data_IF_956089536144
#
_entry.id   IF_956089536144
#
_cell.length_a   1.000
_cell.length_b   1.000
_cell.length_c   1.000
_cell.angle_alpha   90.00
_cell.angle_beta   90.00
_cell.angle_gamma   90.00
#
_symmetry.space_group_name_H-M   'P 1'
#
loop_
_entity.id
_entity.type
_entity.pdbx_description
1 polymer ?
#
# COMPACT_ATOMS: atom_id res chain seq x y z
N UNK A 1 14.49 35.98 -35.89
CA UNK A 1 15.10 37.15 -36.61
C UNK A 1 15.23 38.15 -35.52
N UNK A 2 16.74 37.94 -35.08
CA UNK A 2 16.97 39.56 -34.43
C UNK A 2 17.97 39.66 -35.13
N UNK A 3 17.98 41.46 -35.43
CA UNK A 3 18.30 42.52 -36.01
C UNK A 3 20.07 42.09 -36.25
N UNK A 4 20.57 42.06 -37.19
CA UNK A 4 22.26 41.80 -36.92
C UNK A 4 22.54 43.47 -36.08
N UNK A 5 23.30 43.34 -35.02
CA UNK A 5 23.53 44.36 -34.51
C UNK A 5 25.05 43.72 -34.23
N UNK A 6 25.92 44.82 -34.79
CA UNK A 6 27.53 44.49 -35.13
C UNK A 6 28.24 45.06 -33.21
N UNK A 7 28.89 43.95 -33.00
CA UNK A 7 29.61 44.42 -31.69
C UNK A 7 30.99 44.40 -32.10
N UNK A 8 31.99 45.32 -31.30
CA UNK A 8 33.24 45.33 -31.45
C UNK A 8 33.92 45.13 -30.06
N UNK A 9 33.65 43.81 -29.36
CA UNK A 9 33.94 44.05 -28.25
C UNK A 9 33.63 41.81 -27.54
N UNK A 10 34.38 41.51 -26.83
CA UNK A 10 33.74 40.55 -26.25
C UNK A 10 31.89 40.14 -25.66
N UNK A 11 31.16 39.28 -25.67
CA UNK A 11 29.95 39.37 -25.58
C UNK A 11 29.88 37.92 -24.41
N UNK A 12 29.28 38.07 -23.61
CA UNK A 12 28.70 36.85 -23.00
C UNK A 12 27.25 36.65 -23.30
N UNK A 13 26.89 35.19 -23.97
CA UNK A 13 25.73 34.71 -24.37
C UNK A 13 25.41 33.82 -23.38
N UNK A 14 24.59 34.48 -22.41
CA UNK A 14 24.19 32.61 -21.74
C UNK A 14 23.40 31.57 -22.48
N UNK A 15 23.96 30.74 -23.02
CA UNK A 15 23.65 29.44 -23.31
C UNK A 15 23.29 28.56 -22.58
N UNK A 16 21.91 27.86 -22.22
CA UNK A 16 21.21 28.12 -21.36
C UNK A 16 20.68 26.31 -22.91
N UNK A 17 21.76 25.45 -23.40
CA UNK A 17 21.06 24.38 -23.55
C UNK A 17 22.11 22.90 -22.86
N UNK A 18 21.69 22.22 -22.67
CA UNK A 18 22.20 21.13 -22.00
C UNK A 18 21.67 20.04 -21.23
N UNK A 19 22.15 18.76 -20.91
CA UNK A 19 21.45 17.81 -20.27
C UNK A 19 21.40 18.64 -19.04
N UNK A 20 20.08 18.26 -18.23
CA UNK A 20 20.37 18.83 -16.79
C UNK A 20 20.44 17.89 -15.87
N UNK A 21 20.94 17.35 -15.07
CA UNK A 21 21.02 16.66 -13.86
C UNK A 21 19.78 16.57 -13.54
N UNK A 22 18.94 14.87 -13.91
CA UNK A 22 18.19 14.18 -13.20
C UNK A 22 17.81 14.05 -11.53
N UNK A 23 17.59 14.66 -10.75
CA UNK A 23 17.30 14.40 -9.12
C UNK A 23 16.61 13.31 -9.05
N UNK A 24 16.82 12.13 -7.93
CA UNK A 24 16.06 11.34 -7.42
C UNK A 24 14.91 11.56 -6.84
N UNK A 25 13.70 11.23 -6.76
CA UNK A 25 12.37 11.81 -6.21
C UNK A 25 12.55 10.69 -4.77
N UNK A 26 12.09 11.20 -3.67
CA UNK A 26 12.13 10.36 -2.02
C UNK A 26 11.29 9.44 -2.23
N UNK A 27 11.94 7.94 -1.85
CA UNK A 27 11.36 6.86 -2.01
C UNK A 27 10.19 6.54 -0.92
N UNK A 28 10.38 7.14 0.23
CA UNK A 28 9.98 6.78 1.38
C UNK A 28 9.33 7.79 2.29
N UNK A 29 8.65 8.09 1.91
CA UNK A 29 7.32 8.76 2.61
C UNK A 29 6.16 8.04 2.68
N UNK A 30 5.71 7.60 3.82
CA UNK A 30 4.68 6.72 4.63
C UNK A 30 3.32 7.77 4.24
N UNK A 31 2.80 6.96 3.22
CA UNK A 31 0.85 7.67 4.14
C UNK A 31 0.26 6.32 5.00
N UNK A 32 -0.25 7.04 5.90
CA UNK A 32 -0.82 6.55 7.01
C UNK A 32 -2.47 6.88 7.08
N UNK A 33 -3.31 5.83 6.94
CA UNK A 33 -4.65 5.89 7.63
C UNK A 33 -5.21 5.67 8.46
N UNK A 34 -5.92 6.20 9.61
CA UNK A 34 -6.56 5.30 10.47
C UNK A 34 -7.65 6.56 11.52
N UNK A 35 -7.68 5.63 12.83
CA UNK A 35 -8.53 7.00 13.93
C UNK A 35 -7.25 7.62 14.53
N UNK A 36 -7.98 8.38 15.76
CA UNK A 36 -7.06 9.47 16.53
C UNK A 36 -8.06 9.89 16.84
N UNK A 37 -9.50 9.66 18.12
CA UNK A 37 -10.57 10.18 18.91
C UNK A 37 -9.83 11.16 19.73
N UNK A 38 -8.54 11.09 20.05
CA UNK A 38 -7.66 12.55 21.07
C UNK A 38 -7.10 13.32 20.33
N UNK A 39 -6.93 13.26 18.77
CA UNK A 39 -5.23 14.15 18.21
C UNK A 39 -6.76 15.29 18.65
N UNK A 40 -5.27 16.60 18.05
CA UNK A 40 -5.47 17.60 18.23
C UNK A 40 -6.22 18.15 16.72
N UNK A 41 -7.53 18.42 16.94
CA UNK A 41 -8.51 18.60 15.60
C UNK A 41 -8.00 19.50 14.51
N UNK A 42 -7.21 20.62 15.44
CA UNK A 42 -6.58 21.56 14.23
C UNK A 42 -5.31 21.43 13.50
N UNK A 43 -4.65 20.51 14.16
CA UNK A 43 -3.04 20.25 13.79
C UNK A 43 -3.50 19.06 12.45
N UNK A 44 -4.35 17.89 12.99
CA UNK A 44 -4.81 16.85 12.57
C UNK A 44 -6.39 17.05 12.23
N UNK A 45 -6.93 17.73 10.91
CA UNK A 45 -8.18 17.91 10.51
C UNK A 45 -8.59 16.43 10.44
N UNK A 46 -10.00 15.95 10.42
CA UNK A 46 -10.52 14.79 9.62
C UNK A 46 -10.49 14.89 8.32
N UNK A 47 -10.49 13.92 7.44
CA UNK A 47 -10.52 13.56 6.00
C UNK A 47 -9.19 14.38 5.37
N UNK A 48 -8.16 15.15 5.97
CA UNK A 48 -7.50 15.61 5.36
C UNK A 48 -5.82 15.75 5.50
N UNK A 49 -4.88 15.74 4.31
CA UNK A 49 -3.58 15.26 4.60
C UNK A 49 -2.81 15.85 5.31
N UNK A 50 -2.37 15.53 6.26
CA UNK A 50 -1.04 16.58 7.36
C UNK A 50 0.27 15.73 7.65
N UNK A 51 1.06 16.84 7.36
CA UNK A 51 2.54 16.23 7.14
C UNK A 51 3.18 15.72 8.84
N UNK A 52 3.89 14.78 9.28
CA UNK A 52 4.81 14.79 10.39
C UNK A 52 6.32 14.74 9.14
N UNK A 53 6.82 15.22 10.03
CA UNK A 53 8.15 15.50 9.10
C UNK A 53 9.52 14.87 10.29
N UNK A 54 8.95 14.41 10.49
CA UNK A 54 9.98 12.49 11.57
C UNK A 54 9.82 13.54 13.16
N UNK A 55 9.41 14.69 13.46
CA UNK A 55 9.07 14.97 14.62
C UNK A 55 8.50 14.51 15.25
N UNK A 56 8.71 13.65 16.73
CA UNK A 56 7.75 13.39 17.29
C UNK A 56 7.10 14.10 18.39
N UNK A 57 7.39 15.07 18.45
CA UNK A 57 6.62 16.48 19.15
C UNK A 57 5.31 16.80 18.49
N UNK A 58 5.12 16.55 16.75
CA UNK A 58 4.48 16.61 16.19
C UNK A 58 3.55 15.26 16.39
N UNK A 59 3.79 14.32 16.15
CA UNK A 59 3.30 13.01 16.06
C UNK A 59 2.58 12.93 18.17
N UNK A 60 2.91 13.65 18.82
CA UNK A 60 2.50 13.94 19.79
C UNK A 60 1.26 14.19 19.78
N UNK A 61 1.18 15.06 18.83
CA UNK A 61 -0.49 15.77 19.00
C UNK A 61 -1.67 14.97 18.48
N UNK A 62 -1.33 13.84 17.60
CA UNK A 62 -2.48 12.77 17.80
C UNK A 62 -2.85 12.00 19.03
N UNK A 63 -2.44 12.18 20.26
CA UNK A 63 -2.72 11.65 21.54
C UNK A 63 -2.73 12.78 22.29
N UNK A 64 -3.48 13.69 22.44
CA UNK A 64 -3.09 15.18 23.34
C UNK A 64 -3.67 15.06 24.64
N UNK A 65 -4.29 13.94 25.33
CA UNK A 65 -4.79 12.95 26.31
C UNK A 65 -4.08 12.09 26.99
N UNK A 66 -3.11 11.21 26.34
CA UNK A 66 -1.77 10.39 26.54
C UNK A 66 -2.96 8.94 27.04
N UNK A 67 -3.66 8.92 26.30
CA UNK A 67 -4.44 7.63 25.77
C UNK A 67 -4.59 6.59 25.20
N UNK A 68 -3.46 6.78 24.27
CA UNK A 68 -3.37 5.47 22.93
C UNK A 68 -4.50 5.32 22.10
N UNK A 69 -5.62 6.11 22.28
CA UNK A 69 -6.98 5.48 21.42
C UNK A 69 -6.76 5.94 20.29
N UNK A 70 -7.59 4.90 19.41
CA UNK A 70 -7.68 4.71 17.88
C UNK A 70 -6.07 4.03 17.07
N UNK A 71 -5.86 3.70 16.10
CA UNK A 71 -5.46 3.00 15.59
C UNK A 71 -3.75 3.86 15.01
N UNK A 72 -3.84 5.83 14.87
CA UNK A 72 -2.49 6.02 14.66
C UNK A 72 -1.45 6.37 15.58
N UNK A 73 -1.88 6.76 17.05
CA UNK A 73 -0.81 6.99 17.65
C UNK A 73 0.35 5.58 17.90
N UNK A 74 -0.11 4.57 18.25
CA UNK A 74 0.55 3.73 18.28
C UNK A 74 1.52 2.85 17.19
N UNK A 75 0.63 3.46 16.20
CA UNK A 75 1.26 3.05 14.44
C UNK A 75 2.30 4.47 14.44
N UNK A 76 2.11 5.09 14.42
CA UNK A 76 2.62 6.46 14.12
C UNK A 76 4.39 6.45 14.92
N UNK A 77 4.46 6.11 15.80
CA UNK A 77 5.25 5.76 16.90
C UNK A 77 6.02 4.68 16.76
N UNK A 78 5.53 3.62 15.97
CA UNK A 78 6.19 2.26 15.71
C UNK A 78 6.86 2.49 14.67
N UNK A 79 6.69 3.55 13.48
CA UNK A 79 7.56 4.01 12.26
C UNK A 79 8.80 4.66 13.02
N UNK A 80 8.19 5.60 14.14
CA UNK A 80 9.06 6.84 14.46
C UNK A 80 10.58 5.81 15.39
N UNK A 81 10.12 4.39 15.89
CA UNK A 81 10.99 3.80 16.53
C UNK A 81 12.09 3.04 15.84
N UNK A 82 11.67 3.20 14.15
CA UNK A 82 12.97 2.34 13.25
C UNK A 82 13.13 3.93 12.46
N UNK A 83 12.85 4.80 12.19
CA UNK A 83 13.37 5.83 11.27
C UNK A 83 12.45 7.35 12.03
N UNK A 84 13.30 8.55 11.64
CA UNK A 84 12.77 9.88 11.40
C UNK A 84 11.83 9.82 10.32
N UNK A 85 10.82 9.55 9.51
CA UNK A 85 10.17 9.21 8.41
C UNK A 85 9.58 10.53 8.40
N UNK A 86 9.28 10.84 6.91
CA UNK A 86 7.88 11.62 6.64
C UNK A 86 7.01 10.78 6.27
N UNK A 87 5.76 11.49 7.40
CA UNK A 87 4.78 11.06 7.16
C UNK A 87 3.71 11.74 6.75
N UNK A 88 2.74 11.23 6.09
CA UNK A 88 1.29 11.81 5.37
C UNK A 88 0.30 10.99 6.13
N UNK A 89 0.07 11.40 7.15
CA UNK A 89 -1.53 11.10 8.08
C UNK A 89 -2.42 11.79 7.60
N UNK A 90 -3.39 10.33 7.41
CA UNK A 90 -5.14 10.88 7.03
C UNK A 90 -5.62 10.25 7.97
N UNK A 91 -6.24 11.59 9.44
CA UNK A 91 -7.29 11.04 10.34
C UNK A 91 -8.60 10.24 9.76
N UNK A 92 -8.87 9.76 10.15
CA UNK A 92 -10.80 9.84 10.08
C UNK A 92 -11.73 9.55 11.20
N UNK A 93 -12.90 9.63 11.31
CA UNK A 93 -13.59 9.69 12.49
C UNK A 93 -13.77 8.33 12.76
N UNK A 94 -13.90 8.06 13.85
CA UNK A 94 -14.23 6.45 14.74
C UNK A 94 -15.62 6.64 14.64
N UNK A 95 -16.23 5.83 14.32
CA UNK A 95 -17.67 5.95 13.68
C UNK A 95 -18.21 4.88 15.66
N UNK A 96 -19.41 4.54 15.60
CA UNK A 96 -20.06 3.89 16.87
C UNK A 96 -19.54 2.50 16.87
N UNK A 97 -19.62 2.34 15.37
CA UNK A 97 -19.35 0.58 15.65
C UNK A 97 -18.11 0.63 14.20
N UNK A 98 -17.47 -0.71 14.75
CA UNK A 98 -16.69 -0.97 14.01
C UNK A 98 -16.58 -0.98 12.08
N UNK A 99 -17.91 -0.82 11.74
CA UNK A 99 -18.52 -1.10 10.46
C UNK A 99 -18.42 0.60 9.56
N UNK A 100 -18.93 1.59 10.86
CA UNK A 100 -19.02 2.90 10.41
C UNK A 100 -17.42 3.48 10.11
N UNK A 101 -16.58 2.74 11.51
CA UNK A 101 -15.37 3.37 11.33
C UNK A 101 -14.71 2.90 10.12
N UNK A 102 -14.97 1.51 9.45
CA UNK A 102 -14.08 1.29 8.19
C UNK A 102 -14.60 1.88 6.98
N UNK A 103 -16.04 2.19 6.84
CA UNK A 103 -16.59 3.04 5.75
C UNK A 103 -15.93 4.22 6.04
N UNK A 104 -15.87 4.95 7.14
CA UNK A 104 -14.85 6.14 7.24
C UNK A 104 -13.27 6.42 6.63
N UNK A 105 -13.38 5.45 7.15
CA UNK A 105 -11.41 4.47 6.78
C UNK A 105 -11.63 4.58 4.81
N UNK A 106 -12.36 3.46 4.76
CA UNK A 106 -12.76 3.78 2.88
C UNK A 106 -12.53 5.38 2.79
N UNK A 107 -13.62 5.73 2.49
CA UNK A 107 -13.86 7.34 2.43
C UNK A 107 -14.80 7.27 1.30
N UNK A 108 -14.44 7.94 0.35
CA UNK A 108 -14.54 8.27 -0.93
C UNK A 108 -14.17 9.93 -1.67
N UNK A 109 -15.22 10.29 -2.33
CA UNK A 109 -15.50 11.60 -2.49
C UNK A 109 -16.79 11.77 -2.01
N UNK A 110 -16.24 12.95 -1.57
CA UNK A 110 -17.63 13.71 -0.99
C UNK A 110 -18.23 14.74 -1.93
N UNK A 111 -19.67 14.39 -1.89
CA UNK A 111 -20.51 15.20 -3.15
C UNK A 111 -20.55 16.32 -3.48
N UNK A 112 -20.50 17.39 -2.10
CA UNK A 112 -20.91 18.38 -2.02
C UNK A 112 -18.93 19.36 -2.01
N UNK A 113 -18.41 18.88 -1.36
CA UNK A 113 -17.49 19.56 -1.24
C UNK A 113 -16.05 19.51 -2.24
N UNK A 114 -16.70 17.90 -2.75
CA UNK A 114 -15.61 17.55 -3.88
C UNK A 114 -14.26 17.15 -3.37
N UNK A 115 -13.95 16.77 -1.47
CA UNK A 115 -13.05 16.19 -1.24
C UNK A 115 -13.18 15.06 -1.31
N UNK A 116 -11.24 14.37 -1.40
CA UNK A 116 -11.10 13.25 -1.36
C UNK A 116 -11.35 12.58 0.57
N UNK A 117 -11.89 11.52 1.03
CA UNK A 117 -11.85 11.49 2.39
C UNK A 117 -11.08 9.56 2.51
N UNK A 118 -10.99 9.51 4.09
CA UNK A 118 -10.55 7.84 4.03
C UNK A 118 -9.48 7.98 3.15
N UNK A 119 -8.91 6.34 2.67
CA UNK A 119 -7.64 6.03 1.84
C UNK A 119 -7.59 6.95 0.78
N UNK A 120 -8.66 7.70 -0.03
CA UNK A 120 -8.80 8.33 -1.36
C UNK A 120 -7.92 9.76 -1.04
N UNK A 121 -7.97 9.99 0.46
CA UNK A 121 -7.34 11.56 0.63
C UNK A 121 -5.64 11.64 0.24
N UNK A 122 -5.40 10.01 -0.26
CA UNK A 122 -3.43 9.84 -0.02
C UNK A 122 -3.21 10.48 -1.96
N UNK A 123 -4.47 10.78 -2.75
CA UNK A 123 -4.44 11.07 -4.38
C UNK A 123 -4.26 12.68 -4.07
N UNK A 124 -4.43 13.62 -2.70
CA UNK A 124 -4.70 14.61 -2.69
C UNK A 124 -3.27 15.28 -1.71
N UNK A 125 -2.59 14.14 -1.06
CA UNK A 125 -1.42 14.78 -0.80
C UNK A 125 -0.05 15.43 -1.08
N UNK A 126 0.01 14.87 -2.18
CA UNK A 126 0.80 15.65 -3.51
C UNK A 126 0.50 17.24 -4.16
N UNK A 127 -0.47 17.22 -3.84
CA UNK A 127 -1.06 18.66 -4.22
C UNK A 127 -1.31 19.71 -3.20
N UNK A 128 -1.82 18.80 -1.64
CA UNK A 128 -1.73 19.43 -0.77
C UNK A 128 -0.57 19.74 0.42
N UNK A 129 0.02 18.95 0.41
CA UNK A 129 1.58 19.28 1.09
C UNK A 129 2.81 18.90 0.20
N UNK A 130 2.74 18.96 -0.93
CA UNK A 130 4.13 18.80 -1.75
C UNK A 130 4.57 17.40 -1.50
N UNK A 131 3.98 16.44 -1.04
CA UNK A 131 4.76 15.01 -0.86
C UNK A 131 3.83 14.14 -1.04
N UNK A 132 4.22 13.17 -2.37
CA UNK A 132 3.38 11.86 -2.81
C UNK A 132 3.55 11.31 -1.22
N UNK A 133 2.13 10.36 -1.05
CA UNK A 133 3.08 9.35 -0.12
C UNK A 133 3.46 7.94 -1.34
N UNK A 134 4.68 6.71 -0.99
CA UNK A 134 5.11 5.96 -1.90
C UNK A 134 4.82 4.77 -1.07
N UNK A 135 4.31 4.68 0.19
CA UNK A 135 4.57 3.50 1.07
C UNK A 135 2.77 3.69 1.88
N UNK A 136 1.69 3.13 1.77
CA UNK A 136 0.42 3.52 2.31
C UNK A 136 0.69 2.20 2.96
N UNK A 137 -0.02 2.92 4.16
CA UNK A 137 -0.77 1.86 5.65
C UNK A 137 -2.59 2.17 5.71
N UNK A 138 -3.11 1.42 6.04
CA UNK A 138 -4.15 1.65 6.94
C UNK A 138 -4.17 -0.09 8.10
N UNK A 139 -3.20 0.38 9.49
CA UNK A 139 -3.21 -0.58 10.24
C UNK A 139 -4.33 -0.56 11.04
N UNK A 140 -5.01 -1.91 11.24
CA UNK A 140 -5.83 -2.34 11.87
C UNK A 140 -7.04 -2.24 10.72
N UNK A 141 -7.12 -1.84 9.68
CA UNK A 141 -8.07 -2.19 8.75
C UNK A 141 -8.08 -2.90 7.41
N UNK A 142 -6.48 -3.77 7.54
CA UNK A 142 -5.94 -4.69 6.21
C UNK A 142 -6.12 -5.99 6.39
N UNK A 143 -6.66 -6.69 7.61
CA UNK A 143 -6.33 -7.50 8.08
C UNK A 143 -7.60 -8.46 7.52
N UNK A 144 -9.01 -7.65 8.12
CA UNK A 144 -9.75 -8.67 7.71
C UNK A 144 -10.75 -9.02 6.05
N UNK A 145 -10.82 -10.31 6.33
CA UNK A 145 -11.17 -11.42 5.28
C UNK A 145 -13.08 -11.93 5.77
N UNK A 146 -14.19 -11.62 4.95
CA UNK A 146 -15.17 -12.04 5.20
C UNK A 146 -15.67 -13.75 4.65
N UNK A 147 -15.32 -14.66 5.37
CA UNK A 147 -15.87 -15.54 5.17
C UNK A 147 -17.29 -15.96 5.81
N UNK A 148 -17.86 -16.49 4.92
CA UNK A 148 -19.74 -16.89 4.61
C UNK A 148 -20.05 -15.55 4.97
N UNK A 149 -19.92 -14.91 4.47
CA UNK A 149 -20.42 -13.09 4.71
C UNK A 149 -21.90 -13.42 3.93
N UNK A 150 -23.27 -12.82 4.31
CA UNK A 150 -24.06 -12.38 3.49
C UNK A 150 -23.98 -11.22 1.92
N UNK A 151 -23.67 -11.41 0.45
CA UNK A 151 -23.13 -11.13 -0.47
C UNK A 151 -24.34 -10.66 -1.40
N UNK A 152 -25.25 -11.31 -1.41
CA UNK A 152 -26.51 -10.85 -2.07
C UNK A 152 -27.79 -11.12 -1.42
N UNK A 153 -28.70 -10.52 -1.65
CA UNK A 153 -30.18 -10.31 -1.01
C UNK A 153 -31.22 -10.35 -2.28
N UNK A 154 -31.62 -11.28 -2.76
CA UNK A 154 -32.56 -11.70 -3.66
C UNK A 154 -34.20 -11.71 -3.34
N UNK A 155 -34.83 -11.76 -4.18
CA UNK A 155 -36.31 -12.45 -3.73
C UNK A 155 -37.91 -11.42 -4.17
N UNK A 156 -38.95 -11.30 -4.04
CA UNK A 156 -40.05 -10.67 -3.88
C UNK A 156 -40.46 -9.52 -3.63
N UNK A 157 -40.68 -8.78 -4.04
CA UNK A 157 -40.85 -7.38 -3.68
C UNK A 157 -42.29 -7.34 -2.97
N UNK A 158 -42.90 -8.55 -2.97
CA UNK A 158 -44.51 -8.10 -2.04
C UNK A 158 -45.50 -7.07 -2.33
N UNK A 159 -46.40 -6.88 -1.59
CA UNK A 159 -47.25 -5.79 -1.96
C UNK A 159 -48.20 -5.52 -0.61
N UNK A 160 -48.62 -3.90 -0.34
CA UNK A 160 -49.27 -3.56 0.51
C UNK A 160 -47.96 -2.99 2.21
N UNK A 161 -47.29 -3.05 2.08
CA UNK A 161 -46.15 -2.61 2.91
C UNK A 161 -46.35 -0.71 3.12
N UNK A 162 -46.03 -0.18 4.22
CA UNK A 162 -45.96 0.86 4.45
C UNK A 162 -44.64 1.67 3.94
N UNK A 163 -44.62 2.84 3.15
CA UNK A 163 -43.32 3.61 2.58
C UNK A 163 -42.59 3.61 3.48
N UNK A 164 -40.69 3.51 2.82
CA UNK A 164 -40.19 3.99 4.56
C UNK A 164 -38.81 2.88 4.00
N UNK A 165 -38.06 3.18 4.93
CA UNK A 165 -36.59 2.02 5.12
C UNK A 165 -36.36 1.52 6.41
N UNK A 166 -36.46 -0.02 6.12
CA UNK A 166 -36.62 -0.71 7.25
C UNK A 166 -35.36 -1.60 7.52
N UNK A 167 -35.38 -1.78 8.81
CA UNK A 167 -33.63 -2.92 9.05
C UNK A 167 -34.80 -4.37 9.22
N UNK A 168 -34.32 -5.32 8.15
CA UNK A 168 -34.41 -6.73 8.27
C UNK A 168 -34.00 -6.93 9.24
N UNK A 169 -35.01 -8.04 9.84
CA UNK A 169 -34.91 -9.11 10.95
C UNK A 169 -34.35 -10.39 10.52
N UNK A 170 -32.68 -10.57 10.65
CA UNK A 170 -32.23 -11.68 10.43
C UNK A 170 -32.81 -12.77 11.36
N UNK A 171 -32.79 -13.76 10.69
CA UNK A 171 -33.33 -15.46 11.47
C UNK A 171 -32.99 -16.49 10.47
N UNK A 172 -32.93 -17.78 11.10
CA UNK A 172 -32.21 -18.80 10.78
C UNK A 172 -31.03 -19.04 10.08
N UNK A 173 -29.60 -18.34 9.80
CA UNK A 173 -28.58 -19.12 9.85
C UNK A 173 -27.83 -19.52 10.44
N UNK A 174 -27.03 -20.46 10.17
CA UNK A 174 -26.38 -21.47 10.80
C UNK A 174 -24.65 -21.26 11.05
N UNK A 175 -24.26 -20.78 12.14
CA UNK A 175 -22.58 -21.09 12.14
C UNK A 175 -21.65 -19.09 12.33
N UNK A 176 -22.81 -18.33 11.71
CA UNK A 176 -22.02 -17.25 11.09
C UNK A 176 -23.26 -15.94 11.98
N UNK A 177 -22.91 -14.82 12.18
CA UNK A 177 -23.63 -13.72 12.89
C UNK A 177 -23.31 -12.26 12.58
N UNK A 178 -24.11 -11.25 13.13
CA UNK A 178 -23.89 -10.18 12.75
C UNK A 178 -24.31 -10.03 11.23
N UNK A 179 -25.21 -10.44 10.10
CA UNK A 179 -25.40 -10.01 9.38
C UNK A 179 -26.47 -8.95 9.31
N UNK A 180 -26.47 -7.62 8.84
CA UNK A 180 -27.39 -6.60 8.55
C UNK A 180 -28.07 -6.15 7.44
N UNK A 181 -29.36 -6.02 7.05
CA UNK A 181 -29.81 -5.74 6.12
C UNK A 181 -30.61 -4.51 5.91
N UNK A 182 -31.22 -3.62 5.06
CA UNK A 182 -32.47 -2.81 4.97
C UNK A 182 -33.02 -3.26 3.71
N UNK A 183 -34.27 -2.89 3.67
CA UNK A 183 -35.15 -2.55 2.56
C UNK A 183 -35.86 -1.31 2.90
N UNK A 184 -35.74 -0.43 1.34
CA UNK A 184 -36.46 0.55 0.61
C UNK A 184 -37.85 0.06 0.78
N UNK A 185 -38.73 0.63 0.87
CA UNK A 185 -40.26 0.65 0.22
C UNK A 185 -40.92 1.51 -0.23
N UNK A 186 -41.17 1.77 -1.32
CA UNK A 186 -42.05 2.59 -1.84
C UNK A 186 -42.88 2.19 -2.81
N UNK A 187 -44.30 2.84 -3.02
CA UNK A 187 -45.47 2.21 -3.27
C UNK A 187 -46.01 0.97 -2.65
N UNK A 188 -45.30 0.77 -1.36
CA UNK A 188 -46.14 -0.35 -1.29
C UNK A 188 -45.46 -2.09 -1.50
N UNK A 189 -44.21 -1.19 -2.01
CA UNK A 189 -43.17 -2.82 -2.66
C UNK A 189 -42.04 -2.67 -2.34
N UNK A 190 -41.62 -3.47 -2.02
CA UNK A 190 -39.99 -3.76 -1.38
C UNK A 190 -38.90 -3.26 -2.90
N UNK A 191 -38.81 -1.80 -3.28
CA UNK A 191 -38.13 -1.68 -4.70
C UNK A 191 -36.26 -1.45 -4.28
N UNK A 192 -36.01 -1.53 -3.19
CA UNK A 192 -34.68 -1.79 -3.06
C UNK A 192 -33.97 -2.64 -1.79
N UNK A 193 -32.87 -3.41 -1.61
CA UNK A 193 -32.43 -4.46 -0.38
C UNK A 193 -30.81 -3.96 -0.59
N UNK A 194 -30.78 -3.52 0.58
CA UNK A 194 -29.13 -2.95 0.80
C UNK A 194 -28.72 -4.00 1.78
N UNK A 195 -27.63 -4.90 1.56
CA UNK A 195 -26.54 -5.52 2.78
C UNK A 195 -26.30 -4.29 3.38
N UNK A 196 -26.18 -3.88 4.43
CA UNK A 196 -25.32 -3.14 5.50
C UNK A 196 -24.37 -3.76 5.82
N UNK A 197 -24.28 -4.82 6.78
CA UNK A 197 -23.53 -5.75 7.25
C UNK A 197 -23.55 -6.76 6.87
N UNK A 198 -22.84 -7.89 6.12
CA UNK A 198 -22.53 -8.93 5.56
C UNK A 198 -22.28 -10.09 6.95
N UNK A 199 -21.74 -9.55 8.20
CA UNK A 199 -21.61 -10.39 8.62
C UNK A 199 -20.73 -11.38 8.31
N UNK A 200 -20.65 -12.74 9.36
CA UNK A 200 -19.31 -13.68 8.98
C UNK A 200 -19.43 -14.94 9.59
N UNK A 201 -19.10 -15.77 9.05
CA UNK A 201 -19.42 -17.09 9.60
C UNK A 201 -20.31 -18.35 9.46
N UNK A 202 -21.04 -17.71 8.09
CA UNK A 202 -22.46 -18.44 7.79
C UNK A 202 -22.00 -19.36 6.86
N UNK A 203 -22.25 -20.71 7.58
CA UNK A 203 -22.05 -21.94 6.77
C UNK A 203 -23.55 -22.52 6.12
N UNK A 204 -24.28 -21.92 6.52
CA UNK A 204 -25.88 -22.06 5.88
C UNK A 204 -26.48 -20.37 6.24
N UNK A 205 -26.66 -19.56 5.03
CA UNK A 205 -27.41 -18.65 4.64
C UNK A 205 -28.76 -18.56 5.40
N UNK A 206 -28.43 -17.08 6.20
CA UNK A 206 -29.56 -16.48 7.10
C UNK A 206 -30.48 -16.24 5.75
N UNK A 207 -32.16 -16.24 6.76
CA UNK A 207 -33.18 -15.42 5.87
C UNK A 207 -33.53 -14.14 6.65
N UNK A 208 -34.15 -13.65 5.90
CA UNK A 208 -34.30 -12.13 6.35
C UNK A 208 -36.14 -11.86 6.14
N UNK A 209 -36.47 -11.04 7.04
CA UNK A 209 -37.80 -10.51 7.24
C UNK A 209 -37.68 -9.31 7.15
N UNK A 210 -39.12 -8.49 7.14
CA UNK A 210 -39.47 -7.48 7.31
C UNK A 210 -39.97 -7.13 8.64
N UNK A 211 -39.69 -6.04 9.81
CA UNK A 211 -39.99 -6.16 10.66
C UNK A 211 -41.58 -6.13 11.20
N UNK A 212 -42.24 -6.05 11.91
CA UNK A 212 -43.56 -5.58 12.03
C UNK A 212 -44.20 -4.16 11.44
N UNK A 213 -43.45 -3.24 11.41
CA UNK A 213 -42.94 -1.49 11.49
C UNK A 213 -43.85 -1.25 9.92
N UNK A 214 -42.96 -2.25 9.11
CA UNK A 214 -43.28 -2.26 7.97
C UNK A 214 -44.75 -2.25 7.51
N UNK A 215 -45.57 -2.66 8.29
CA UNK A 215 -47.01 -2.92 8.00
C UNK A 215 -47.30 -4.56 8.00
N UNK A 216 -48.72 -4.47 7.82
CA UNK A 216 -49.36 -5.80 7.53
C UNK A 216 -49.25 -6.46 5.80
N UNK A 217 -48.08 -6.09 5.06
CA UNK A 217 -48.02 -6.42 3.59
C UNK A 217 -47.95 -7.94 3.37
N UNK A 218 -47.86 -8.28 2.39
CA UNK A 218 -47.93 -9.65 1.78
C UNK A 218 -46.84 -9.90 0.75
N UNK A 219 -46.19 -10.77 0.92
CA UNK A 219 -45.25 -11.40 -0.34
C UNK A 219 -44.23 -10.89 -0.70
N UNK A 220 -43.44 -10.40 0.53
CA UNK A 220 -42.07 -9.91 0.40
C UNK A 220 -41.34 -10.99 0.80
N UNK A 221 -40.22 -11.62 0.10
CA UNK A 221 -39.15 -12.31 0.39
C UNK A 221 -38.12 -11.74 0.17
N UNK A 222 -36.66 -12.55 1.10
CA UNK A 222 -35.57 -12.15 0.97
C UNK A 222 -34.41 -13.44 0.91
N UNK A 223 -33.88 -13.65 -0.16
CA UNK A 223 -33.24 -14.78 0.36
C UNK A 223 -31.65 -14.56 0.05
N UNK A 224 -31.01 -14.88 1.15
CA UNK A 224 -29.42 -14.43 1.34
C UNK A 224 -28.51 -15.46 0.68
N UNK A 225 -27.63 -14.62 -0.34
CA UNK A 225 -26.45 -15.83 -0.65
C UNK A 225 -25.10 -15.25 -0.28
N UNK A 226 -24.90 -16.90 0.84
CA UNK A 226 -23.06 -16.17 1.26
C UNK A 226 -22.34 -16.35 0.86
N UNK A 227 -21.20 -16.15 0.70
CA UNK A 227 -19.94 -16.40 -0.20
C UNK A 227 -18.59 -15.73 0.80
N UNK A 228 -17.37 -15.55 -0.03
CA UNK A 228 -16.11 -14.74 0.53
C UNK A 228 -16.11 -13.63 -0.14
N UNK A 229 -16.24 -12.61 0.45
CA UNK A 229 -15.63 -11.36 -0.07
C UNK A 229 -13.57 -10.66 0.52
N UNK A 230 -13.37 -10.38 0.20
CA UNK A 230 -11.61 -9.70 0.05
C UNK A 230 -11.55 -8.63 0.81
N UNK A 231 -10.59 -8.00 1.70
CA UNK A 231 -10.95 -6.85 2.24
C UNK A 231 -11.28 -5.56 1.13
N UNK A 232 -12.03 -4.95 1.79
CA UNK A 232 -12.53 -3.70 0.88
C UNK A 232 -11.27 -2.78 1.03
N UNK A 233 -10.57 -2.62 2.03
CA UNK A 233 -9.46 -0.86 2.42
C UNK A 233 -8.28 -1.52 1.82
N UNK A 234 -7.77 -2.57 1.21
CA UNK A 234 -6.87 -3.30 0.59
C UNK A 234 -7.14 -3.33 -0.84
N UNK A 235 -8.51 -3.63 -1.32
CA UNK A 235 -8.79 -3.37 -2.75
C UNK A 235 -9.39 -2.36 -3.39
N UNK A 236 -9.53 -1.22 -2.72
CA UNK A 236 -9.51 0.35 -2.78
C UNK A 236 -8.43 0.91 -2.67
N UNK A 237 -7.47 0.57 -1.68
CA UNK A 237 -5.81 0.86 -1.64
C UNK A 237 -5.21 0.51 -3.20
N UNK A 238 -5.40 -0.48 -3.73
CA UNK A 238 -4.47 -1.04 -4.73
C UNK A 238 -4.98 -0.63 -5.94
N UNK A 239 -6.09 0.36 -6.60
CA UNK A 239 -6.02 1.27 -7.75
C UNK A 239 -5.45 2.69 -7.26
N UNK A 240 -5.30 3.22 -5.84
CA UNK A 240 -4.72 4.12 -4.95
C UNK A 240 -3.43 4.40 -5.34
N UNK A 241 -2.67 3.08 -5.19
CA UNK A 241 -1.19 2.69 -5.17
C UNK A 241 -0.75 2.56 -6.36
N UNK A 242 -1.96 2.22 -7.38
CA UNK A 242 -1.51 2.20 -8.85
C UNK A 242 -1.45 3.53 -9.52
N UNK A 243 -2.14 4.81 -9.28
CA UNK A 243 -1.99 5.70 -9.61
C UNK A 243 -0.94 6.15 -8.86
N UNK A 244 -0.55 6.16 -7.86
CA UNK A 244 0.43 7.11 -6.98
C UNK A 244 1.84 6.08 -7.41
N UNK A 245 1.64 5.29 -8.05
CA UNK A 245 3.13 4.10 -8.55
C UNK A 245 3.63 3.96 -6.29
N UNK A 246 2.93 3.65 -5.51
CA UNK A 246 2.94 2.99 -4.51
C UNK A 246 3.19 1.72 -3.64
N UNK A 247 3.16 1.08 -3.03
CA UNK A 247 3.29 -0.09 -2.01
C UNK A 247 2.76 -0.11 -0.72
N UNK A 248 1.29 -0.98 -0.61
CA UNK A 248 0.76 -1.70 0.33
C UNK A 248 1.53 -1.89 1.29
N UNK A 249 1.68 -2.10 2.28
CA UNK A 249 1.66 -2.79 3.61
C UNK A 249 0.45 -3.29 4.40
N UNK A 250 0.63 -4.13 4.02
CA UNK A 250 -1.13 -4.92 4.27
C UNK A 250 -0.48 -5.75 5.64
N UNK A 251 -1.54 -5.66 6.88
CA UNK A 251 -1.45 -6.73 7.61
C UNK A 251 -2.27 -7.95 7.60
N UNK A 252 -1.83 -9.00 7.97
CA UNK A 252 -2.70 -10.81 7.82
C UNK A 252 -3.65 -10.61 8.86
N UNK A 253 -4.23 -11.69 8.74
CA UNK A 253 -5.70 -11.98 9.70
C UNK A 253 -4.47 -12.16 11.35
N UNK A 254 -4.11 -12.82 11.49
CA UNK A 254 -3.05 -12.56 12.63
C UNK A 254 -3.55 -14.21 13.47
N UNK A 255 -4.92 -14.94 12.43
CA UNK A 255 -5.80 -15.79 13.31
C UNK A 255 -4.32 -17.34 13.31
N UNK A 256 -4.60 -18.08 11.72
CA UNK A 256 -3.88 -18.50 11.36
C UNK A 256 -2.79 -18.59 9.97
N UNK A 257 -1.62 -20.19 9.90
CA UNK A 257 -1.35 -20.25 8.69
C UNK A 257 -2.16 -20.13 7.31
N UNK A 258 -3.03 -21.07 7.11
CA UNK A 258 -4.07 -20.98 6.43
C UNK A 258 -4.93 -19.97 5.58
N UNK A 259 -5.29 -19.33 6.84
CA UNK A 259 -5.97 -18.00 6.70
C UNK A 259 -5.16 -17.31 6.16
N UNK A 260 -3.96 -16.61 6.77
CA UNK A 260 -2.99 -15.94 5.84
C UNK A 260 -2.79 -16.00 4.79
N UNK A 261 -2.71 -17.35 4.67
CA UNK A 261 -2.58 -17.99 2.66
C UNK A 261 -3.13 -17.54 1.73
N UNK A 262 -4.76 -17.82 2.41
CA UNK A 262 -5.65 -18.02 1.92
C UNK A 262 -6.15 -16.20 1.57
N UNK A 263 -5.99 -15.48 2.27
CA UNK A 263 -5.90 -13.87 2.41
C UNK A 263 -5.03 -13.27 1.69
N UNK A 264 -3.73 -14.14 0.88
CA UNK A 264 -2.72 -13.62 -0.06
C UNK A 264 -3.30 -13.87 -0.82
N UNK A 265 -3.99 -14.51 -1.37
CA UNK A 265 -4.86 -15.38 -2.43
C UNK A 265 -5.60 -14.15 -3.10
N UNK A 266 -6.22 -13.37 -2.13
CA UNK A 266 -7.44 -12.76 -2.54
C UNK A 266 -6.68 -11.81 -3.39
N UNK A 267 -5.83 -10.61 -3.27
CA UNK A 267 -5.12 -9.60 -4.46
C UNK A 267 -4.86 -9.86 -5.26
N UNK A 268 -3.75 -10.63 -5.81
CA UNK A 268 -2.89 -10.90 -6.81
C UNK A 268 -2.13 -9.61 -7.98
N UNK A 269 -1.43 -8.40 -6.82
CA UNK A 269 -1.09 -7.51 -7.09
C UNK A 269 0.16 -7.24 -6.71
N UNK A 270 1.23 -6.33 -7.45
CA UNK A 270 2.54 -5.87 -7.39
C UNK A 270 2.89 -5.14 -6.11
N UNK A 271 1.57 -4.69 -5.99
CA UNK A 271 1.60 -3.16 -5.38
C UNK A 271 1.26 -3.39 -4.12
N UNK A 272 0.74 -5.42 -3.13
CA UNK A 272 0.63 -5.50 -1.84
C UNK A 272 1.93 -6.27 -0.98
N UNK A 273 2.13 -5.57 -0.20
CA UNK A 273 3.08 -6.83 0.57
C UNK A 273 2.51 -6.79 1.95
N UNK A 274 2.25 -8.23 1.81
CA UNK A 274 1.85 -8.98 3.21
C UNK A 274 2.52 -9.19 4.43
N UNK A 275 2.42 -8.65 5.69
CA UNK A 275 3.29 -9.06 6.86
C UNK A 275 2.37 -9.99 8.17
N UNK A 276 2.11 -11.03 8.23
CA UNK A 276 1.81 -11.90 9.14
C UNK A 276 2.68 -12.92 10.03
N UNK A 277 2.66 -12.42 11.51
CA UNK A 277 1.75 -12.09 11.84
C UNK A 277 1.81 -10.75 12.88
N UNK A 278 1.15 -10.13 13.79
CA UNK A 278 1.22 -9.06 15.06
C UNK A 278 2.24 -9.32 15.20
N UNK A 279 2.95 -8.05 16.08
CA UNK A 279 4.12 -8.07 16.87
C UNK A 279 3.55 -7.45 18.05
N UNK A 280 4.04 -7.99 18.91
CA UNK A 280 4.13 -7.69 20.77
C UNK A 280 4.63 -6.81 21.28
N UNK A 281 4.15 -5.20 22.06
CA UNK A 281 4.64 -4.38 22.11
C UNK A 281 4.54 -4.27 23.67
N UNK A 282 5.22 -2.99 24.50
CA UNK A 282 4.87 -2.34 25.66
C UNK A 282 3.86 -1.20 25.65
N UNK A 283 2.65 -1.10 25.41
CA UNK A 283 1.54 0.04 26.13
C UNK A 283 2.58 1.12 26.97
N UNK A 284 2.13 2.05 27.28
CA UNK A 284 2.81 3.72 28.15
C UNK A 284 2.16 2.92 29.35
N UNK A 285 0.98 2.50 29.67
CA UNK A 285 0.86 1.58 30.93
C UNK A 285 2.22 0.50 31.86
N UNK A 286 2.34 -0.26 30.91
CA UNK A 286 3.87 -0.78 30.93
C UNK A 286 2.94 -2.48 30.81
N UNK A 287 1.85 -2.43 30.08
CA UNK A 287 1.33 -3.70 30.03
C UNK A 287 1.93 -4.53 28.52
N UNK A 288 2.00 -5.53 28.37
CA UNK A 288 2.23 -6.29 26.87
C UNK A 288 0.98 -6.47 25.91
N UNK A 289 0.87 -5.33 24.86
CA UNK A 289 -0.22 -5.53 23.89
C UNK A 289 0.53 -5.92 22.43
N UNK A 290 -0.78 -6.33 21.70
CA UNK A 290 -0.81 -6.61 20.44
C UNK A 290 -0.97 -5.94 19.28
N UNK A 291 -0.09 -5.90 18.61
CA UNK A 291 0.29 -4.49 17.50
C UNK A 291 -0.06 -4.82 16.27
N UNK A 292 -0.05 -3.90 15.12
CA UNK A 292 -0.34 -3.94 13.47
C UNK A 292 1.32 -4.24 13.55
N UNK A 293 1.48 -5.25 12.35
CA UNK A 293 3.28 -5.30 11.65
C UNK A 293 3.46 -3.99 10.50
N UNK A 294 2.58 -4.12 9.91
CA UNK A 294 2.49 -2.58 8.67
C UNK A 294 3.09 -1.36 9.19
N UNK A 295 2.77 -0.67 10.65
CA UNK A 295 3.70 0.12 10.68
C UNK A 295 5.43 -0.07 10.83
N UNK A 296 5.94 -0.89 12.00
CA UNK A 296 7.03 -1.54 12.06
C UNK A 296 7.84 -1.64 10.73
N UNK A 297 7.06 -2.27 9.59
CA UNK A 297 7.76 -3.10 8.72
C UNK A 297 7.54 -1.40 7.63
N UNK A 298 6.98 -0.52 7.57
CA UNK A 298 7.15 0.88 6.54
C UNK A 298 8.30 1.72 7.34
N UNK A 299 8.02 1.91 8.15
CA UNK A 299 9.42 2.61 9.75
C UNK A 299 10.79 1.65 8.89
N UNK A 300 10.36 0.37 9.12
CA UNK A 300 11.80 -0.17 8.48
C UNK A 300 12.30 0.07 7.22
N UNK A 301 11.57 0.02 6.29
CA UNK A 301 11.54 0.13 4.70
C UNK A 301 12.03 1.41 4.77
N UNK A 302 11.88 2.47 5.41
CA UNK A 302 12.32 4.21 5.49
C UNK A 302 13.45 4.03 5.34
N UNK A 303 13.65 3.32 6.95
CA UNK A 303 15.71 3.28 7.54
C UNK A 303 15.95 2.79 6.54
N UNK A 304 15.82 1.51 5.69
CA UNK A 304 16.90 0.65 4.92
C UNK A 304 16.97 1.89 3.67
N UNK A 305 15.97 2.09 3.20
CA UNK A 305 15.97 3.54 2.37
C UNK A 305 16.81 4.73 2.68
N UNK A 306 17.06 4.83 3.64
CA UNK A 306 18.11 6.09 4.46
C UNK A 306 19.15 5.45 4.57
N UNK A 307 19.43 4.29 4.65
CA UNK A 307 20.85 3.99 4.94
C UNK A 307 21.57 2.64 4.36
N UNK A 308 20.74 2.44 2.88
CA UNK A 308 21.25 1.91 2.16
C UNK A 308 20.71 2.09 0.52
N UNK A 309 19.81 2.58 0.31
CA UNK A 309 18.71 3.08 -1.09
C UNK A 309 17.67 1.98 -1.15
N UNK A 310 16.97 2.42 -2.23
CA UNK A 310 15.28 2.01 -1.94
C UNK A 310 15.52 0.60 -2.46
N UNK A 311 16.64 0.67 -3.51
CA UNK A 311 16.47 -0.72 -4.20
C UNK A 311 17.08 -1.65 -3.28
N UNK A 312 17.44 -1.80 -1.87
CA UNK A 312 17.79 -2.86 -1.37
C UNK A 312 16.75 -3.76 -0.58
N UNK A 313 16.36 -5.09 -0.49
CA UNK A 313 15.60 -5.45 0.16
C UNK A 313 15.45 -4.74 1.55
N UNK A 314 13.96 -4.72 2.31
CA UNK A 314 13.77 -4.39 3.95
C UNK A 314 13.58 -5.93 4.35
N UNK A 315 14.27 -7.11 3.91
CA UNK A 315 14.28 -8.59 4.56
C UNK A 315 15.68 -8.04 5.29
N UNK A 316 15.83 -9.59 6.43
CA UNK A 316 16.78 -9.56 6.95
C UNK A 316 17.38 -8.43 7.66
N UNK A 317 16.48 -7.31 8.04
CA UNK A 317 16.69 -6.30 8.45
C UNK A 317 16.25 -6.53 9.79
N UNK A 318 16.62 -5.65 11.21
CA UNK A 318 16.40 -5.86 12.75
C UNK A 318 15.23 -5.08 12.92
N UNK A 319 13.82 -5.33 13.33
CA UNK A 319 12.92 -4.39 13.55
C UNK A 319 12.97 -3.70 15.21
N UNK A 320 13.52 -2.54 15.44
CA UNK A 320 13.13 -2.21 16.66
C UNK A 320 11.79 -2.13 17.28
N UNK A 321 11.82 -1.87 18.42
CA UNK A 321 10.29 -1.51 19.44
C UNK A 321 9.48 -2.53 19.58
N UNK A 322 9.53 -4.02 19.22
CA UNK A 322 8.84 -4.95 19.34
C UNK A 322 9.45 -6.50 20.17
N UNK A 323 9.12 -6.46 20.90
CA UNK A 323 9.33 -7.48 22.07
C UNK A 323 9.06 -9.65 21.57
N UNK A 324 8.22 -9.44 20.91
CA UNK A 324 7.69 -10.61 20.41
C UNK A 324 7.10 -10.46 18.97
N UNK A 325 6.39 -11.34 18.43
CA UNK A 325 4.94 -11.90 17.47
C UNK A 325 4.47 -12.27 18.10
N UNK A 326 2.84 -11.66 17.98
CA UNK A 326 1.50 -12.60 18.83
C UNK A 326 1.48 -13.95 18.44
N UNK A 327 1.83 -14.28 17.14
CA UNK A 327 2.23 -16.13 16.91
C UNK A 327 3.37 -16.14 16.99
N UNK A 328 3.71 -17.30 17.03
CA UNK A 328 5.25 -17.68 17.21
C UNK A 328 5.37 -18.30 15.80
N UNK A 329 6.51 -18.04 14.96
CA UNK A 329 6.71 -18.34 13.80
C UNK A 329 7.94 -19.21 13.71
N UNK A 330 7.80 -20.49 13.67
CA UNK A 330 9.36 -21.18 13.76
C UNK A 330 10.03 -21.04 12.46
N UNK A 331 11.31 -20.25 13.00
CA UNK A 331 12.60 -20.44 11.69
C UNK A 331 13.90 -21.47 12.33
N UNK A 332 14.75 -21.88 11.48
CA UNK A 332 15.82 -22.70 11.62
C UNK A 332 16.56 -22.63 10.00
N UNK A 333 17.54 -22.41 10.09
CA UNK A 333 18.62 -22.46 8.93
C UNK A 333 18.52 -23.40 8.64
N UNK A 334 18.30 -24.19 7.14
CA UNK A 334 18.35 -24.95 6.14
C UNK A 334 16.96 -25.85 6.34
N UNK A 335 16.23 -25.66 7.75
CA UNK A 335 14.66 -26.22 7.24
C UNK A 335 13.78 -25.82 6.44
N UNK A 336 13.26 -26.92 5.79
CA UNK A 336 12.41 -26.44 4.68
C UNK A 336 11.23 -26.85 5.29
N UNK A 337 10.67 -26.92 6.17
CA UNK A 337 9.14 -27.37 7.02
C UNK A 337 9.32 -26.14 8.04
N UNK A 338 10.03 -25.35 8.16
CA UNK A 338 9.67 -23.70 8.90
C UNK A 338 8.34 -23.54 8.72
N UNK A 339 7.70 -22.81 9.19
CA UNK A 339 6.39 -22.42 9.28
C UNK A 339 6.78 -20.64 8.59
N UNK A 340 7.99 -20.21 8.80
CA UNK A 340 8.53 -19.19 7.61
C UNK A 340 8.81 -19.22 6.46
N UNK A 341 8.99 -20.64 5.95
CA UNK A 341 9.19 -20.97 4.86
C UNK A 341 8.30 -21.27 3.79
N UNK A 342 7.20 -22.11 4.82
CA UNK A 342 5.44 -22.14 4.14
C UNK A 342 4.64 -20.86 3.94
N UNK A 343 4.62 -19.93 4.27
CA UNK A 343 4.19 -18.28 4.47
C UNK A 343 4.97 -17.98 3.23
N UNK A 344 6.74 -17.89 3.21
CA UNK A 344 7.14 -16.74 2.12
C UNK A 344 7.18 -17.65 0.97
N UNK A 345 6.98 -18.86 0.55
CA UNK A 345 6.59 -19.61 -0.48
C UNK A 345 4.89 -18.91 -0.97
N UNK A 346 4.31 -18.42 -0.23
CA UNK A 346 2.86 -18.06 -0.19
C UNK A 346 2.93 -16.69 -0.31
N UNK A 347 4.31 -15.81 -0.18
CA UNK A 347 4.45 -14.07 -0.37
C UNK A 347 3.80 -13.91 0.53
N UNK A 348 3.77 -14.68 1.79
CA UNK A 348 3.49 -13.75 3.27
C UNK A 348 4.64 -13.17 3.80
N UNK A 349 5.05 -12.30 3.90
CA UNK A 349 6.39 -12.01 4.84
C UNK A 349 5.86 -11.89 6.29
N UNK A 350 7.32 -12.72 7.13
CA UNK A 350 6.68 -13.16 8.37
C UNK A 350 7.86 -12.38 9.29
N UNK A 351 7.86 -12.06 10.74
CA UNK A 351 9.04 -11.96 11.50
C UNK A 351 9.52 -12.78 12.08
N UNK A 352 10.97 -13.08 12.18
CA UNK A 352 11.94 -14.46 12.69
C UNK A 352 12.45 -13.72 13.91
N UNK A 353 13.12 -14.67 14.95
CA UNK A 353 13.73 -14.11 15.86
C UNK A 353 14.80 -15.23 15.44
N UNK A 354 16.10 -14.39 15.51
CA UNK A 354 17.44 -14.91 14.79
C UNK A 354 18.29 -13.24 14.64
N UNK A 355 19.61 -13.29 15.96
CA UNK A 355 19.86 -12.12 16.59
C UNK A 355 19.22 -10.98 16.79
N UNK A 356 18.22 -11.29 17.24
CA UNK A 356 17.21 -10.23 17.41
C UNK A 356 15.74 -10.33 16.64
N UNK A 357 14.68 -9.42 16.32
CA UNK A 357 13.49 -9.69 16.10
C UNK A 357 13.70 -9.42 14.27
N UNK A 358 13.78 -9.94 13.24
CA UNK A 358 14.10 -9.51 11.83
C UNK A 358 13.02 -9.81 10.76
N UNK A 359 12.63 -8.88 10.06
CA UNK A 359 11.96 -8.89 8.62
C UNK A 359 12.36 -10.33 7.65
N UNK A 360 11.54 -10.79 7.39
CA UNK A 360 11.68 -12.41 7.02
C UNK A 360 10.52 -12.31 5.47
N UNK A 361 11.14 -12.22 4.24
CA UNK A 361 10.24 -11.79 3.40
C UNK A 361 10.58 -11.09 1.98
N UNK A 362 10.57 -11.35 1.55
CA UNK A 362 10.31 -9.80 0.29
C UNK A 362 9.76 -9.53 -1.11
N UNK A 363 8.94 -10.74 -0.73
CA UNK A 363 7.85 -10.85 -1.80
C UNK A 363 6.67 -10.47 -2.08
N UNK A 364 6.34 -9.71 -3.14
CA UNK A 364 4.67 -8.99 -3.40
C UNK A 364 3.61 -10.06 -3.58
N UNK A 365 2.32 -9.47 -3.47
CA UNK A 365 1.44 -10.57 -4.08
C UNK A 365 1.21 -10.66 -4.99
N UNK A 366 2.40 -10.35 -6.09
CA UNK A 366 2.20 -10.94 -7.78
C UNK A 366 2.20 -11.61 -8.22
N UNK A 367 1.02 -11.85 -9.12
CA UNK A 367 1.03 -13.24 -9.82
C UNK A 367 2.15 -13.53 -10.61
N UNK A 368 2.41 -12.78 -11.14
CA UNK A 368 3.78 -12.15 -12.28
C UNK A 368 5.23 -12.66 -11.54
N UNK A 369 6.16 -13.40 -11.56
CA UNK A 369 7.36 -13.78 -11.62
C UNK A 369 8.29 -12.30 -11.67
N UNK A 370 8.40 -11.96 -12.51
CA UNK A 370 8.86 -10.96 -12.94
C UNK A 370 8.40 -9.60 -11.68
N UNK A 371 7.87 -9.69 -11.41
CA UNK A 371 7.43 -7.74 -10.49
C UNK A 371 7.09 -8.87 -8.78
N UNK A 372 7.81 -9.71 -8.65
CA UNK A 372 7.98 -10.73 -7.25
C UNK A 372 8.38 -10.30 -6.03
N UNK A 373 9.48 -9.69 -6.59
CA UNK A 373 10.47 -8.59 -5.40
C UNK A 373 9.70 -7.29 -5.25
N UNK A 374 9.57 -7.20 -3.85
CA UNK A 374 9.47 -6.08 -3.45
C UNK A 374 10.29 -4.78 -3.92
N UNK A 375 11.95 -5.06 -3.47
CA UNK A 375 12.72 -3.84 -4.23
C UNK A 375 12.68 -3.90 -5.66
N UNK A 376 12.20 -4.41 -6.33
CA UNK A 376 12.18 -4.21 -7.71
C UNK A 376 11.21 -3.34 -8.42
N UNK A 377 9.74 -3.79 -8.08
CA UNK A 377 8.85 -3.08 -7.65
C UNK A 377 9.10 -1.56 -7.50
N UNK A 378 9.73 -1.16 -6.59
CA UNK A 378 9.91 -0.07 -6.15
C UNK A 378 11.38 0.82 -6.82
N UNK A 379 11.87 -0.31 -7.50
CA UNK A 379 13.24 0.57 -8.09
C UNK A 379 12.31 1.03 -9.38
N UNK A 380 12.09 0.24 -9.79
CA UNK A 380 11.07 0.82 -11.54
C UNK A 380 10.08 1.55 -10.99
N UNK A 381 9.45 2.18 -9.86
CA UNK A 381 8.47 3.36 -9.76
C UNK A 381 9.32 4.51 -9.56
N UNK A 382 10.42 4.10 -8.71
CA UNK A 382 11.24 5.57 -8.51
C UNK A 382 11.67 6.16 -9.78
N UNK A 383 12.34 5.19 -10.82
CA UNK A 383 13.09 5.27 -11.81
C UNK A 383 11.59 6.18 -12.99
N UNK A 384 10.81 5.51 -12.87
CA UNK A 384 9.78 6.12 -13.88
C UNK A 384 9.47 7.72 -13.01
N UNK A 385 9.34 7.65 -11.71
CA UNK A 385 9.01 8.90 -11.22
C UNK A 385 9.79 10.10 -11.07
N UNK A 386 11.17 9.75 -11.09
CA UNK A 386 12.11 11.03 -11.64
C UNK A 386 12.76 11.10 -12.84
N UNK A 387 12.03 10.32 -13.92
CA UNK A 387 12.00 11.03 -14.73
C UNK A 387 10.63 11.50 -15.27
N UNK A 388 9.61 11.56 -14.74
CA UNK A 388 8.63 12.23 -14.92
C UNK A 388 8.83 13.93 -14.40
N UNK A 389 9.41 13.59 -13.36
CA UNK A 389 9.53 14.99 -12.27
C UNK A 389 10.58 15.74 -12.25
N UNK A 390 11.64 15.29 -13.49
CA UNK A 390 12.53 16.14 -13.74
C UNK A 390 12.44 16.63 -15.79
N UNK A 391 11.45 16.08 -16.02
CA UNK A 391 11.51 16.63 -17.24
C UNK A 391 10.24 17.46 -17.93
N UNK A 392 9.91 18.36 -16.56
CA UNK A 392 8.71 19.21 -16.94
C UNK A 392 9.25 20.55 -17.58
N UNK A 393 10.79 20.77 -17.40
CA UNK A 393 11.59 21.72 -18.99
C UNK A 393 11.37 21.25 -20.07
N UNK A 394 11.51 20.11 -20.39
CA UNK A 394 11.18 19.72 -21.91
C UNK A 394 9.79 19.52 -22.72
N UNK A 395 9.00 19.87 -21.55
CA UNK A 395 7.24 20.19 -21.71
C UNK A 395 7.00 21.63 -22.65
N UNK A 396 6.20 21.95 -23.92
CA UNK A 396 6.34 23.09 -24.67
C UNK A 396 7.57 23.55 -24.60
N UNK A 397 8.56 22.98 -24.75
CA UNK A 397 9.78 23.04 -25.89
C UNK A 397 9.73 22.44 -27.53
N UNK A 398 10.21 23.22 -28.18
CA UNK A 398 10.32 22.80 -30.13
C UNK A 398 11.00 21.63 -29.99
N UNK A 399 10.29 21.07 -30.46
CA UNK A 399 10.90 18.85 -30.87
C UNK A 399 11.58 19.05 -32.04
N UNK A 400 13.27 19.71 -31.23
CA UNK A 400 14.04 20.23 -32.67
C UNK A 400 15.07 18.49 -32.59
N UNK A 401 16.21 18.64 -33.16
CA UNK A 401 16.71 17.45 -33.07
C UNK A 401 18.44 17.78 -31.88
N UNK A 402 18.22 18.85 -31.61
CA UNK A 402 19.14 18.90 -30.11
C UNK A 402 18.19 18.80 -29.08
N UNK A 403 16.93 18.51 -29.15
CA UNK A 403 16.25 18.67 -28.36
C UNK A 403 15.98 16.81 -27.91
N UNK A 404 15.78 15.93 -28.49
CA UNK A 404 15.70 14.68 -28.50
C UNK A 404 16.91 14.45 -28.19
N UNK A 405 18.32 14.54 -28.51
CA UNK A 405 19.29 14.26 -27.83
C UNK A 405 19.43 14.75 -26.72
N UNK A 406 19.41 15.58 -25.73
CA UNK A 406 19.09 16.31 -24.78
C UNK A 406 18.46 15.40 -23.92
N UNK A 407 17.63 15.47 -24.13
CA UNK A 407 16.96 14.09 -23.42
C UNK A 407 17.09 13.30 -23.33
N UNK A 408 17.72 12.26 -23.83
CA UNK A 408 18.33 10.91 -24.58
C UNK A 408 19.69 11.03 -23.23
N UNK A 409 20.23 11.94 -23.47
CA UNK A 409 21.66 11.89 -23.24
C UNK A 409 21.52 11.93 -21.00
N UNK A 410 20.39 13.27 -20.91
CA UNK A 410 20.29 13.46 -19.64
C UNK A 410 19.28 12.34 -19.08
N UNK A 411 18.89 11.32 -19.79
CA UNK A 411 17.90 10.13 -19.17
C UNK A 411 19.29 9.08 -19.03
N UNK A 412 19.81 8.77 -20.11
CA UNK A 412 21.33 7.88 -20.31
C UNK A 412 22.38 8.33 -18.66
N UNK A 413 22.77 9.72 -18.77
CA UNK A 413 23.33 9.92 -17.68
C UNK A 413 22.75 9.92 -16.47
N UNK A 414 21.41 9.96 -15.71
CA UNK A 414 20.85 9.13 -14.78
C UNK A 414 20.71 7.59 -14.56
N UNK A 415 20.54 6.62 -15.83
CA UNK A 415 20.64 5.79 -15.41
C UNK A 415 22.11 5.07 -15.50
N UNK A 416 23.23 5.36 -16.14
CA UNK A 416 24.45 5.53 -15.55
C UNK A 416 24.39 5.63 -13.94
N UNK A 417 24.34 7.04 -13.70
CA UNK A 417 24.49 7.20 -12.27
C UNK A 417 23.84 6.08 -11.19
N UNK A 418 22.41 5.50 -11.70
CA UNK A 418 21.82 4.14 -11.13
C UNK A 418 22.74 2.96 -10.95
N UNK A 419 23.26 2.86 -12.42
CA UNK A 419 24.56 1.63 -12.08
C UNK A 419 25.57 2.24 -11.55
N UNK A 420 26.22 2.89 -11.04
CA UNK A 420 27.40 3.25 -10.20
C UNK A 420 27.05 3.26 -9.19
N UNK A 421 25.50 3.57 -8.33
CA UNK A 421 25.74 3.14 -6.92
C UNK A 421 24.78 1.71 -6.65
N UNK A 422 25.09 0.99 -7.80
CA UNK A 422 24.73 -0.66 -7.78
C UNK A 422 22.64 -0.35 -7.39
N UNK A 423 21.86 0.30 -7.83
CA UNK A 423 20.14 0.46 -7.50
C UNK A 423 20.12 -0.40 -9.18
N UNK A 424 20.96 -0.42 -10.16
CA UNK A 424 20.65 -0.92 -11.12
C UNK A 424 21.62 -1.65 -11.77
N UNK A 425 21.31 -2.84 -12.74
CA UNK A 425 22.61 -3.61 -12.99
C UNK A 425 23.20 -2.89 -14.48
N UNK A 426 21.76 -1.85 -15.04
CA UNK A 426 22.17 -1.66 -16.21
C UNK A 426 20.53 -1.32 -16.80
N UNK A 427 21.01 -0.02 -17.88
CA UNK A 427 20.26 0.49 -18.42
C UNK A 427 20.31 1.82 -19.57
N UNK A 428 19.05 1.87 -20.70
CA UNK A 428 19.62 2.56 -21.64
C UNK A 428 18.35 3.50 -22.54
N UNK A 429 18.70 4.26 -22.54
CA UNK A 429 17.03 5.33 -23.06
C UNK A 429 17.29 5.50 -24.42
N UNK A 430 16.44 5.18 -25.38
CA UNK A 430 16.81 5.78 -27.14
C UNK A 430 15.06 6.64 -27.46
N UNK A 431 15.26 6.96 -28.64
CA UNK A 431 13.92 7.52 -29.44
C UNK A 431 13.73 6.73 -30.40
N UNK A 432 12.64 5.82 -30.27
CA UNK A 432 12.42 4.89 -31.18
C UNK A 432 12.02 5.89 -32.62
N UNK A 433 12.85 6.06 -33.91
CA UNK A 433 12.20 6.71 -35.05
C UNK A 433 10.58 5.90 -35.83
N UNK A 434 10.72 4.43 -35.51
CA UNK A 434 9.27 4.32 -35.66
C UNK A 434 7.67 4.53 -35.00
N UNK A 435 8.41 4.85 -34.13
CA UNK A 435 7.22 5.78 -32.83
C UNK A 435 7.45 6.69 -33.32
N UNK A 436 7.77 7.39 -33.60
CA UNK A 436 8.52 9.36 -33.28
C UNK A 436 8.22 9.82 -35.29
N UNK A 437 7.34 9.39 -35.91
CA UNK A 437 6.67 9.75 -37.16
C UNK A 437 6.96 11.03 -37.74
N UNK A 438 6.85 11.75 -38.73
CA UNK A 438 6.58 13.35 -39.27
C UNK A 438 5.28 13.59 -38.21
N UNK A 439 4.22 12.65 -38.37
CA UNK A 439 2.73 13.20 -38.40
C UNK A 439 2.36 13.39 -36.93
N UNK A 440 3.30 12.42 -35.94
CA UNK A 440 3.54 12.23 -34.04
C UNK A 440 4.00 13.63 -33.98
N UNK A 441 5.13 14.14 -34.25
CA UNK A 441 5.96 15.29 -34.19
C UNK A 441 4.94 16.68 -34.73
N UNK A 442 4.63 16.15 -35.42
CA UNK A 442 3.76 17.78 -36.29
C UNK A 442 2.26 17.61 -35.26
N UNK A 443 1.98 16.45 -34.40
CA UNK A 443 0.93 16.60 -33.29
C UNK A 443 1.31 17.04 -32.30
N UNK A 444 2.79 17.25 -31.68
CA UNK A 444 3.40 17.58 -30.33
C UNK A 444 3.81 16.62 -29.73
N UNK A 445 3.64 15.42 -30.33
CA UNK A 445 3.88 14.55 -29.56
C UNK A 445 4.88 13.32 -29.92
N UNK A 446 5.98 13.00 -28.92
CA UNK A 446 7.40 12.22 -29.32
C UNK A 446 7.20 11.15 -27.80
N UNK A 447 8.19 9.83 -28.31
CA UNK A 447 7.99 8.90 -27.61
C UNK A 447 9.67 8.69 -27.35
N UNK A 448 9.92 8.11 -25.80
CA UNK A 448 11.09 7.82 -25.89
C UNK A 448 10.89 6.44 -24.82
N UNK A 449 11.53 5.67 -25.47
CA UNK A 449 11.95 4.48 -24.57
C UNK A 449 13.13 3.85 -24.22
N UNK A 450 12.89 3.80 -22.89
CA UNK A 450 13.92 3.18 -21.92
C UNK A 450 14.10 1.67 -21.47
N UNK A 451 15.09 0.70 -21.41
CA UNK A 451 15.06 -0.23 -20.33
C UNK A 451 15.80 0.17 -18.97
N UNK A 452 15.74 -1.05 -18.35
CA UNK A 452 16.60 -0.90 -17.09
C UNK A 452 16.42 -2.12 -16.76
N UNK A 453 17.47 -3.09 -15.97
CA UNK A 453 17.55 -4.10 -15.15
C UNK A 453 17.81 -4.15 -13.53
N UNK A 454 16.76 -4.09 -12.61
CA UNK A 454 17.03 -3.80 -11.30
C UNK A 454 17.83 -5.16 -10.16
N UNK A 455 18.81 -4.79 -9.71
CA UNK A 455 19.43 -5.41 -9.09
C UNK A 455 17.96 -6.86 -7.83
N UNK A 456 18.01 -7.93 -7.85
CA UNK A 456 17.54 -9.03 -7.63
C UNK A 456 18.11 -9.27 -6.60
N UNK A 457 17.59 -9.39 -5.32
CA UNK A 457 18.14 -10.17 -4.19
C UNK A 457 18.02 -11.78 -3.85
N UNK A 458 19.22 -11.74 -3.35
CA UNK A 458 19.87 -13.25 -3.40
C UNK A 458 18.73 -14.01 -1.89
N UNK A 459 17.68 -14.70 -2.96
CA UNK A 459 16.89 -15.22 -1.80
C UNK A 459 16.74 -16.61 -1.45
N UNK A 460 18.08 -17.02 -1.82
CA UNK A 460 18.57 -18.50 -1.83
C UNK A 460 19.25 -18.52 -2.39
N UNK A 461 20.38 -19.06 -1.34
CA UNK A 461 22.16 -19.50 -1.65
C UNK A 461 22.15 -20.93 -1.25
N UNK A 462 23.01 -21.31 -2.33
CA UNK A 462 22.95 -22.88 -1.58
C UNK A 462 24.49 -23.28 -2.04
N UNK A 463 24.90 -23.78 -0.76
CA UNK A 463 26.64 -24.04 -0.48
C UNK A 463 26.86 -25.99 -1.20
N UNK A 464 27.24 -26.03 -2.30
CA UNK A 464 27.63 -27.72 -2.40
C UNK A 464 28.85 -27.64 -2.42
N UNK A 465 28.98 -28.85 -1.34
CA UNK A 465 29.96 -29.24 -0.45
C UNK A 465 30.57 -30.39 -1.70
N UNK A 466 31.68 -31.05 -1.65
CA UNK A 466 32.46 -31.56 -2.05
C UNK A 466 33.72 -32.57 -1.34
N UNK A 467 33.23 -33.26 -1.08
CA UNK A 467 34.93 -34.20 -0.30
C UNK A 467 35.91 -34.76 -1.02
N UNK A 468 37.06 -34.02 -1.11
CA UNK A 468 37.91 -34.25 -2.26
C UNK A 468 39.04 -35.43 -1.23
N UNK A 469 40.01 -36.13 -1.79
CA UNK A 469 41.02 -36.76 -1.27
C UNK A 469 42.22 -36.24 -1.56
N UNK A 470 42.47 -35.12 -2.62
CA UNK A 470 43.75 -34.46 -2.90
C UNK A 470 44.73 -34.20 -2.57
N UNK A 471 43.90 -33.06 -0.70
CA UNK A 471 44.95 -32.74 -0.31
C UNK A 471 45.78 -33.68 1.04
N UNK A 472 44.78 -34.80 0.87
CA UNK A 472 45.36 -36.03 1.65
C UNK A 472 46.60 -36.13 0.97
N UNK A 473 46.74 -36.34 0.10
CA UNK A 473 48.19 -36.42 -0.26
C UNK A 473 49.92 -35.46 -0.32
N UNK A 474 48.99 -34.11 -0.19
CA UNK A 474 50.04 -33.00 0.26
C UNK A 474 50.29 -33.09 2.10
N UNK A 475 50.05 -34.10 2.84
CA UNK A 475 50.51 -34.31 4.10
C UNK A 475 51.48 -35.00 4.36
N UNK A 476 52.05 -35.92 3.23
CA UNK A 476 52.92 -36.52 3.18
C UNK A 476 54.26 -36.11 2.51
N UNK A 477 54.12 -34.81 1.88
CA UNK A 477 54.82 -34.11 0.44
C UNK A 477 55.77 -32.76 1.16
#
# INVERSE_FOLDING_TARGET
>A
MAVDQFLHGVETIDIDTGARPISTVRASIVGIVGTAPSADATAFPLNKPTLIAGSRREAAKLDTLGTGEGTLPSAVDSIMDQAGAVIVVVRVEEGATDQETLANVLGGVDALTGQYEGVHAFKAAESILGFAPRILLAPGFTHTRVEGGVITLTGVEGSGYTDGTYTLTESGGTGGTGAIATATIVGGKVTKRTIVNSGSGYTVAPTFSLPAEAGAGTGATFVATIGMAGNAVVAELIGIAEALRAVIIADGPNTNDADAIAYAGDFGSKRVYLVDPQVLKTDDAGALVTEWASPCVAGLIAKSDAERGWWWSPSNQNINGIQGTARPIDFKLGDFNARANLLNEKNVATIIRQDGYRLWGNRTLSFDQKWAFLCVVRTADIIADSLTAAHLWAVDRGITKNYVTDVVEGVNAYLRYLTNIGAILGGECWADPDLNTPDQIAQGKIFFDFDFTPVYPAEHITFRSHLVNDYIKNIFA
#
